data_IF_421412898009
#
_entry.id   IF_421412898009
#
_cell.length_a   1.000
_cell.length_b   1.000
_cell.length_c   1.000
_cell.angle_alpha   90.00
_cell.angle_beta   90.00
_cell.angle_gamma   90.00
#
_symmetry.space_group_name_H-M   'P 1'
#
loop_
_entity.id
_entity.type
_entity.pdbx_description
1 polymer ?
#
# COMPACT_ATOMS: atom_id res chain seq x y z
N UNK A 1 -76.13 2.54 30.66
CA UNK A 1 -75.00 2.65 29.52
C UNK A 1 -74.31 3.78 29.96
N UNK A 2 -73.22 2.92 29.97
CA UNK A 2 -71.56 3.35 30.36
C UNK A 2 -71.20 3.41 28.71
N UNK A 3 -70.76 5.25 28.54
CA UNK A 3 -69.54 5.27 28.10
C UNK A 3 -67.56 4.93 28.01
N UNK A 4 -67.46 3.85 27.57
CA UNK A 4 -65.71 3.51 27.55
C UNK A 4 -65.23 4.65 26.49
N UNK A 5 -64.35 4.77 27.48
CA UNK A 5 -63.65 6.00 26.66
C UNK A 5 -62.56 5.29 26.40
N UNK A 6 -61.78 4.87 25.53
CA UNK A 6 -60.80 4.35 24.91
C UNK A 6 -59.54 5.56 24.57
N UNK A 7 -58.98 5.65 25.66
CA UNK A 7 -57.62 6.78 25.40
C UNK A 7 -56.52 5.89 24.75
N UNK A 8 -55.87 6.12 23.62
CA UNK A 8 -55.35 6.02 22.66
C UNK A 8 -53.99 6.74 22.74
N UNK A 9 -52.84 5.74 23.71
CA UNK A 9 -51.68 6.22 23.83
C UNK A 9 -50.77 5.76 23.00
N UNK A 10 -50.69 7.51 22.14
CA UNK A 10 -49.73 7.71 20.88
C UNK A 10 -47.99 7.49 21.88
N UNK A 11 -47.27 6.04 21.40
CA UNK A 11 -46.64 6.05 21.48
C UNK A 11 -45.33 7.04 20.74
N UNK A 12 -44.81 7.92 20.70
CA UNK A 12 -43.73 8.45 19.88
C UNK A 12 -43.10 7.99 20.18
N UNK A 13 -42.49 7.22 19.09
CA UNK A 13 -41.10 6.03 19.37
C UNK A 13 -40.21 7.34 18.47
N UNK A 14 -39.09 8.71 19.48
CA UNK A 14 -38.37 9.16 19.19
C UNK A 14 -37.41 8.19 18.64
N UNK A 15 -36.80 8.15 17.27
CA UNK A 15 -35.54 7.70 16.70
C UNK A 15 -34.96 8.33 16.84
N UNK A 16 -33.93 8.59 17.63
CA UNK A 16 -32.64 9.72 17.74
C UNK A 16 -32.06 8.80 16.70
N UNK A 17 -31.64 9.14 15.96
CA UNK A 17 -30.58 8.98 15.01
C UNK A 17 -29.48 9.74 15.71
N UNK A 18 -28.36 8.64 16.66
CA UNK A 18 -27.41 9.86 16.38
C UNK A 18 -26.67 9.83 14.95
N UNK A 19 -26.96 10.70 14.85
CA UNK A 19 -25.74 11.25 13.70
C UNK A 19 -24.14 10.96 14.30
N UNK A 20 -23.79 9.72 13.48
CA UNK A 20 -22.40 9.50 13.89
C UNK A 20 -21.44 10.79 13.35
N UNK A 21 -21.51 11.36 14.11
CA UNK A 21 -20.30 12.05 13.33
C UNK A 21 -19.42 11.87 13.17
N UNK A 22 -18.99 11.73 11.40
CA UNK A 22 -18.15 11.29 10.65
C UNK A 22 -17.44 11.44 11.52
N UNK A 23 -16.08 10.75 11.71
CA UNK A 23 -14.99 10.66 12.61
C UNK A 23 -14.11 11.47 11.68
N UNK A 24 -13.06 12.63 12.10
CA UNK A 24 -12.78 13.36 10.79
C UNK A 24 -11.36 12.65 10.23
N UNK A 25 -10.81 11.07 10.71
CA UNK A 25 -9.85 9.97 9.65
C UNK A 25 -10.64 9.36 8.53
N UNK A 26 -12.29 9.67 8.94
CA UNK A 26 -12.77 8.41 7.94
C UNK A 26 -13.56 10.04 7.10
N UNK A 27 -13.38 11.12 6.90
CA UNK A 27 -13.81 11.63 5.82
C UNK A 27 -12.46 11.73 4.64
N UNK A 28 -12.81 11.59 4.01
CA UNK A 28 -11.75 11.96 2.34
C UNK A 28 -12.10 12.86 1.93
N UNK A 29 -12.52 14.25 2.07
CA UNK A 29 -11.92 15.59 1.83
C UNK A 29 -11.37 16.17 2.53
N UNK A 30 -11.02 15.63 4.29
CA UNK A 30 -9.69 16.22 4.92
C UNK A 30 -8.15 15.61 4.69
N UNK A 31 -7.63 16.60 4.13
CA UNK A 31 -5.92 16.16 4.25
C UNK A 31 -5.55 14.73 5.27
N UNK A 32 -4.49 14.12 4.25
CA UNK A 32 -3.94 12.59 5.12
C UNK A 32 -3.17 12.56 6.51
N UNK A 33 -2.60 14.22 6.41
CA UNK A 33 -2.02 14.76 7.73
C UNK A 33 -3.32 14.77 9.17
N UNK A 34 -4.61 15.63 8.54
CA UNK A 34 -5.41 15.67 9.73
C UNK A 34 -6.00 14.39 9.96
N UNK A 35 -6.36 13.85 9.04
CA UNK A 35 -6.92 12.79 9.03
C UNK A 35 -5.77 11.29 10.16
N UNK A 36 -4.64 11.19 9.59
CA UNK A 36 -3.82 10.46 10.57
C UNK A 36 -3.44 11.06 11.58
N UNK A 37 -3.44 11.89 11.96
CA UNK A 37 -3.42 12.43 13.49
C UNK A 37 -4.81 12.03 14.13
N UNK A 38 -5.97 12.32 13.72
CA UNK A 38 -7.15 11.82 14.42
C UNK A 38 -7.42 10.63 14.64
N UNK A 39 -6.87 9.96 13.53
CA UNK A 39 -6.40 8.70 13.88
C UNK A 39 -5.88 7.87 15.23
N UNK A 40 -4.69 8.59 15.46
CA UNK A 40 -3.16 8.47 15.98
C UNK A 40 -3.88 8.81 17.44
N UNK A 41 -4.94 9.55 17.78
CA UNK A 41 -5.19 10.32 18.99
C UNK A 41 -6.63 8.97 19.54
N UNK A 42 -6.84 8.30 18.67
CA UNK A 42 -7.76 7.41 19.32
C UNK A 42 -6.97 5.89 19.37
N UNK A 43 -6.18 5.49 18.75
CA UNK A 43 -5.35 4.20 18.68
C UNK A 43 -4.70 4.24 20.25
N UNK A 44 -4.71 2.50 20.85
CA UNK A 44 -3.93 2.48 22.02
C UNK A 44 -2.78 2.23 21.86
N UNK A 45 -1.98 2.17 23.12
CA UNK A 45 -0.51 1.77 22.64
C UNK A 45 0.02 0.65 22.15
N UNK A 46 -0.57 -0.13 22.39
CA UNK A 46 -0.74 -1.71 21.75
C UNK A 46 -1.03 -1.67 20.32
N UNK A 47 -1.93 -0.87 19.85
CA UNK A 47 -2.31 -0.73 18.43
C UNK A 47 -1.73 -0.26 17.70
N UNK A 48 -0.92 0.99 18.17
CA UNK A 48 0.07 1.68 17.66
C UNK A 48 1.24 0.31 17.23
N UNK A 49 1.81 0.07 17.69
CA UNK A 49 2.79 -1.03 17.86
C UNK A 49 2.25 -2.15 16.80
N UNK A 50 1.24 -2.55 16.88
CA UNK A 50 0.40 -3.87 16.21
C UNK A 50 0.69 -2.89 14.04
N UNK A 51 0.23 -1.79 14.42
CA UNK A 51 0.01 -1.36 12.97
C UNK A 51 1.67 -0.69 12.81
N UNK A 52 2.78 -1.46 13.14
CA UNK A 52 4.01 -1.24 12.46
C UNK A 52 4.75 -2.72 12.02
N UNK A 53 3.72 -3.96 12.25
CA UNK A 53 4.43 -5.14 11.49
C UNK A 53 3.94 -4.74 10.18
N UNK A 54 4.49 -5.70 9.38
CA UNK A 54 4.25 -5.78 7.88
C UNK A 54 2.96 -6.42 7.91
N UNK A 55 2.21 -7.28 8.50
CA UNK A 55 0.59 -7.19 9.18
C UNK A 55 0.24 -6.85 9.82
N UNK A 56 -0.54 -5.46 9.36
CA UNK A 56 -1.30 -4.71 10.23
C UNK A 56 -2.49 -5.35 10.58
N UNK A 57 -2.88 -5.32 11.39
CA UNK A 57 -4.19 -6.57 12.24
C UNK A 57 -5.63 -5.00 11.84
N UNK A 58 -6.46 -5.89 11.62
CA UNK A 58 -8.05 -4.80 11.95
C UNK A 58 -7.82 -4.14 12.98
N UNK A 59 -8.40 -3.27 12.94
CA UNK A 59 -9.00 -2.27 14.35
C UNK A 59 -10.54 -2.38 14.24
N UNK A 60 -11.67 -3.10 14.66
CA UNK A 60 -12.97 -2.96 14.26
C UNK A 60 -13.69 -2.10 14.66
N UNK A 61 -13.32 -1.61 16.20
CA UNK A 61 -13.62 -0.48 16.95
C UNK A 61 -13.80 0.92 16.17
N UNK A 62 -12.56 0.76 15.28
CA UNK A 62 -12.51 1.91 14.54
C UNK A 62 -12.67 1.71 12.61
N UNK A 63 -13.39 0.75 12.39
CA UNK A 63 -13.55 0.54 11.18
C UNK A 63 -12.41 0.18 10.31
N UNK A 64 -11.16 -0.01 11.00
CA UNK A 64 -9.90 0.03 10.27
C UNK A 64 -9.73 -1.42 9.86
N UNK A 65 -9.41 -1.80 8.61
CA UNK A 65 -9.58 -3.27 7.93
C UNK A 65 -8.20 -3.30 8.19
N UNK A 66 -7.93 -4.98 8.10
CA UNK A 66 -6.47 -5.29 8.26
C UNK A 66 -5.55 -4.91 7.02
N UNK A 67 -4.69 -4.60 6.93
CA UNK A 67 -3.88 -4.12 5.82
C UNK A 67 -2.36 -5.01 5.76
N UNK A 68 -1.90 -5.28 4.75
CA UNK A 68 -0.72 -5.91 4.24
C UNK A 68 0.27 -5.22 3.81
N UNK A 69 1.50 -4.91 4.50
CA UNK A 69 2.74 -3.91 3.64
C UNK A 69 3.46 -4.53 2.67
N UNK A 70 3.42 -6.02 2.32
CA UNK A 70 4.57 -7.02 1.77
C UNK A 70 3.66 -7.36 0.49
N UNK A 71 3.68 -6.35 -0.86
CA UNK A 71 3.71 -7.08 -1.92
C UNK A 71 5.52 -6.51 -2.46
N UNK A 72 5.04 -7.10 -3.96
CA UNK A 72 6.63 -7.09 -4.69
C UNK A 72 6.31 -6.96 -6.30
N UNK A 73 7.39 -5.83 -6.67
CA UNK A 73 6.83 -5.58 -7.65
C UNK A 73 8.35 -4.99 -8.65
N UNK A 74 9.29 -5.94 -8.23
CA UNK A 74 11.09 -5.64 -9.16
C UNK A 74 10.72 -5.74 -10.73
N UNK A 75 9.89 -6.52 -11.23
CA UNK A 75 9.73 -6.68 -12.70
C UNK A 75 8.52 -6.90 -12.87
N UNK A 76 7.76 -6.27 -12.00
CA UNK A 76 6.25 -6.96 -12.56
C UNK A 76 5.37 -7.30 -11.09
N UNK A 77 4.00 -7.55 -11.11
CA UNK A 77 3.63 -7.60 -10.09
C UNK A 77 4.01 -8.91 -9.56
N UNK A 78 4.67 -9.75 -8.56
CA UNK A 78 4.79 -10.86 -7.59
C UNK A 78 3.73 -11.51 -7.36
N UNK A 79 3.66 -13.09 -7.96
CA UNK A 79 2.98 -13.96 -7.41
C UNK A 79 1.06 -13.40 -7.15
N UNK A 80 0.33 -12.32 -8.49
CA UNK A 80 -0.84 -11.75 -8.56
C UNK A 80 -1.17 -12.59 -9.61
N UNK A 81 -0.91 -13.78 -10.26
CA UNK A 81 -1.46 -15.02 -11.14
C UNK A 81 -1.16 -14.21 -12.79
N UNK A 82 -1.70 -13.91 -13.14
CA UNK A 82 -1.76 -13.58 -14.93
C UNK A 82 -1.31 -11.80 -15.11
N UNK A 83 -0.11 -11.87 -15.09
CA UNK A 83 0.07 -10.67 -14.97
C UNK A 83 1.27 -10.48 -16.09
N UNK A 84 2.26 -8.90 -16.31
CA UNK A 84 3.23 -8.87 -17.14
C UNK A 84 4.04 -9.45 -16.63
N UNK A 85 5.23 -10.14 -16.72
CA UNK A 85 6.95 -10.29 -16.66
C UNK A 85 7.64 -9.77 -16.69
N UNK A 86 8.22 -8.29 -16.55
CA UNK A 86 9.18 -7.57 -17.81
C UNK A 86 10.77 -7.76 -17.33
N UNK A 87 12.08 -7.69 -18.13
CA UNK A 87 12.99 -8.27 -17.68
C UNK A 87 13.51 -7.76 -16.17
N UNK A 88 14.77 -8.32 -15.77
CA UNK A 88 15.21 -8.16 -14.38
C UNK A 88 15.82 -6.65 -14.44
N UNK A 89 15.49 -6.02 -12.69
CA UNK A 89 15.77 -4.50 -13.04
C UNK A 89 17.24 -4.72 -13.60
N UNK A 90 18.46 -5.10 -13.43
CA UNK A 90 19.59 -5.17 -13.69
C UNK A 90 19.46 -5.26 -15.51
N UNK A 91 18.84 -5.76 -16.04
CA UNK A 91 18.52 -5.54 -17.41
C UNK A 91 17.62 -4.66 -18.09
N UNK A 92 16.83 -4.02 -17.02
CA UNK A 92 16.14 -3.15 -17.58
C UNK A 92 16.85 -1.53 -17.19
N UNK A 93 17.99 -1.37 -16.34
CA UNK A 93 18.85 -0.74 -15.98
C UNK A 93 19.97 -0.51 -16.99
N UNK A 94 20.40 -1.71 -17.80
CA UNK A 94 21.24 -1.22 -19.05
C UNK A 94 20.91 -0.70 -20.08
N UNK A 95 19.47 -0.50 -20.31
CA UNK A 95 18.87 0.17 -21.26
C UNK A 95 19.11 2.14 -21.02
N UNK A 96 19.82 2.21 -20.09
CA UNK A 96 19.63 3.55 -19.53
C UNK A 96 18.59 4.53 -19.87
N UNK A 97 17.45 4.07 -19.77
CA UNK A 97 15.92 5.01 -20.02
C UNK A 97 15.03 4.65 -19.59
N UNK A 98 15.22 5.64 -18.13
CA UNK A 98 14.66 6.11 -17.01
C UNK A 98 12.75 6.46 -17.71
N UNK A 99 12.59 7.08 -18.93
CA UNK A 99 11.34 7.28 -19.24
C UNK A 99 10.68 5.99 -19.63
N UNK A 100 11.68 4.46 -19.97
CA UNK A 100 11.03 3.34 -20.23
C UNK A 100 10.51 2.68 -19.10
N UNK A 101 11.06 2.82 -18.17
CA UNK A 101 11.29 2.58 -16.53
C UNK A 101 10.05 2.76 -16.33
N UNK A 102 9.87 4.16 -16.11
CA UNK A 102 8.48 4.46 -15.82
C UNK A 102 7.47 4.01 -16.59
N UNK A 103 7.13 3.97 -17.45
CA UNK A 103 6.09 3.41 -18.81
C UNK A 103 6.18 2.12 -17.96
N UNK A 104 7.12 0.69 -18.03
CA UNK A 104 6.76 -0.40 -17.45
C UNK A 104 6.49 -0.47 -15.78
N UNK A 105 6.77 0.42 -14.99
CA UNK A 105 6.27 0.44 -13.62
C UNK A 105 4.78 0.90 -13.57
N UNK A 106 4.31 2.05 -14.46
CA UNK A 106 3.25 2.53 -14.90
C UNK A 106 2.49 1.11 -14.93
N UNK A 107 2.01 0.35 -15.37
CA UNK A 107 1.83 -0.76 -16.60
C UNK A 107 1.21 -1.62 -15.37
N UNK A 108 2.94 -1.70 -14.43
CA UNK A 108 2.78 -2.93 -13.37
C UNK A 108 1.98 -2.45 -12.31
N UNK A 109 2.19 -1.46 -11.74
CA UNK A 109 0.79 -0.43 -11.26
C UNK A 109 -0.44 -0.46 -11.34
N UNK A 110 -0.53 -0.81 -12.61
CA UNK A 110 -1.71 -0.98 -13.13
C UNK A 110 -2.80 -2.54 -13.12
N UNK A 111 -1.65 -3.32 -13.64
CA UNK A 111 -1.66 -4.45 -13.29
C UNK A 111 -2.31 -4.90 -11.30
N UNK A 112 -1.27 -4.29 -11.18
CA UNK A 112 -1.76 -4.71 -9.31
C UNK A 112 -2.94 -3.96 -8.91
N UNK A 113 -3.23 -2.78 -9.57
CA UNK A 113 -4.41 -2.44 -9.06
C UNK A 113 -5.24 -3.09 -9.37
N UNK A 114 -5.48 -3.71 -10.52
CA UNK A 114 -6.50 -4.58 -11.21
C UNK A 114 -6.89 -5.24 -10.60
N UNK A 115 -5.73 -6.71 -10.10
CA UNK A 115 -5.78 -8.03 -9.69
C UNK A 115 -6.27 -7.30 -7.94
N UNK A 116 -5.21 -6.15 -7.28
CA UNK A 116 -5.86 -6.19 -6.30
C UNK A 116 -7.68 -5.69 -6.07
N UNK A 117 -8.65 -4.69 -6.71
CA UNK A 117 -9.58 -4.44 -6.86
C UNK A 117 -10.68 -5.64 -7.21
N UNK A 118 -9.55 -6.42 -8.26
CA UNK A 118 -10.91 -7.71 -8.41
C UNK A 118 -11.19 -8.77 -7.55
N UNK A 119 -9.74 -8.93 -6.68
CA UNK A 119 -9.79 -9.94 -5.56
C UNK A 119 -11.20 -9.03 -4.38
N UNK A 120 -10.66 -8.11 -4.15
CA UNK A 120 -11.87 -7.02 -3.17
C UNK A 120 -13.12 -7.51 -3.36
N UNK A 121 -13.39 -7.31 -4.42
CA UNK A 121 -14.99 -7.11 -4.97
C UNK A 121 -15.06 -8.61 -5.07
N UNK A 122 -14.53 -10.02 -5.41
CA UNK A 122 -15.04 -11.20 -5.00
C UNK A 122 -14.76 -11.56 -3.83
N UNK A 123 -14.67 -11.14 -2.57
CA UNK A 123 -14.43 -11.18 -1.02
C UNK A 123 -13.39 -12.01 -0.60
N UNK A 124 -12.70 -11.53 -1.45
CA UNK A 124 -11.27 -11.40 -1.03
C UNK A 124 -10.65 -10.19 0.27
N UNK A 125 -9.44 -10.44 0.81
CA UNK A 125 -8.63 -9.41 1.83
C UNK A 125 -7.99 -8.74 1.28
N UNK A 126 -7.24 -7.72 2.18
CA UNK A 126 -5.56 -7.92 2.12
C UNK A 126 -4.71 -8.76 2.61
N UNK A 127 -3.78 -9.01 1.92
CA UNK A 127 -3.08 -9.88 2.28
C UNK A 127 -1.45 -9.90 1.30
N UNK A 128 -0.54 -10.71 2.24
CA UNK A 128 0.91 -11.15 1.54
C UNK A 128 0.68 -11.49 -0.02
N UNK A 129 1.53 -10.25 -0.90
CA UNK A 129 1.40 -9.98 -2.45
C UNK A 129 0.19 -9.70 -3.12
N UNK A 130 -1.13 -9.05 -2.05
CA UNK A 130 -1.85 -8.88 -2.67
C UNK A 130 -2.37 -7.24 -2.36
N UNK A 131 -1.65 -6.86 -1.49
CA UNK A 131 -1.59 -5.22 -1.10
C UNK A 131 -1.60 -4.22 -2.19
N UNK A 132 -1.48 -2.89 -1.81
CA UNK A 132 -1.07 -1.88 -2.28
C UNK A 132 0.22 -1.36 -2.09
N UNK A 133 0.84 -1.62 -0.91
CA UNK A 133 2.19 -1.75 -1.17
C UNK A 133 2.91 -2.64 -1.16
N UNK A 134 4.09 -1.70 -1.76
CA UNK A 134 5.18 -2.68 -2.87
C UNK A 134 6.20 -2.30 -2.12
N UNK A 135 7.48 -3.55 -1.49
CA UNK A 135 9.08 -3.70 -1.27
C UNK A 135 9.71 -3.79 -2.53
N UNK A 136 9.81 -1.97 -3.71
CA UNK A 136 9.65 -1.90 -4.66
C UNK A 136 10.79 -0.25 -4.92
N UNK A 137 11.60 0.23 -5.28
CA UNK A 137 12.80 -0.84 -5.75
C UNK A 137 13.60 -0.80 -4.98
N UNK A 138 14.63 -1.91 -5.32
CA UNK A 138 15.55 -2.25 -4.73
C UNK A 138 16.72 -1.25 -5.19
N UNK A 139 17.09 -0.48 -4.24
CA UNK A 139 18.10 0.75 -4.49
C UNK A 139 19.31 0.35 -3.91
N UNK A 140 20.34 -1.15 -3.28
CA UNK A 140 21.20 -1.11 -3.07
C UNK A 140 21.95 -1.01 -4.16
N UNK A 141 23.33 -0.59 -3.72
CA UNK A 141 24.61 -0.52 -4.76
C UNK A 141 24.90 -1.70 -4.75
N UNK A 142 24.99 -2.66 -6.71
CA UNK A 142 25.89 -4.36 -6.58
C UNK A 142 27.39 -3.87 -6.00
N UNK A 143 27.83 -4.08 -4.60
CA UNK A 143 29.19 -4.11 -4.32
C UNK A 143 30.07 -5.17 -4.41
N UNK A 144 29.65 -6.12 -4.03
CA UNK A 144 30.14 -7.32 -4.32
C UNK A 144 29.49 -8.24 -5.18
N UNK A 145 29.95 -9.12 -6.39
CA UNK A 145 29.46 -10.20 -7.04
C UNK A 145 29.50 -11.06 -6.50
N UNK A 146 29.42 -11.60 -5.17
CA UNK A 146 29.05 -12.71 -4.64
C UNK A 146 27.87 -12.67 -4.18
N UNK A 147 27.39 -11.55 -4.10
CA UNK A 147 25.83 -11.30 -3.19
C UNK A 147 24.54 -11.53 -4.00
N UNK A 148 23.83 -12.85 -3.66
CA UNK A 148 22.68 -13.68 -4.24
C UNK A 148 21.92 -12.65 -5.18
N UNK A 149 21.79 -11.63 -5.01
CA UNK A 149 20.92 -10.68 -5.29
C UNK A 149 21.21 -9.38 -6.17
N UNK A 150 22.40 -9.45 -6.97
CA UNK A 150 22.34 -8.96 -7.85
C UNK A 150 21.74 -8.00 -8.72
N UNK A 151 21.00 -9.06 -9.50
CA UNK A 151 20.14 -9.07 -10.61
C UNK A 151 19.32 -7.99 -9.89
N UNK A 152 18.80 -8.10 -9.27
CA UNK A 152 17.50 -7.02 -8.42
C UNK A 152 17.81 -5.68 -8.00
N UNK A 153 18.89 -5.35 -8.75
CA UNK A 153 19.83 -4.13 -8.43
C UNK A 153 19.86 -3.41 -9.68
N UNK A 154 20.03 -1.84 -9.91
CA UNK A 154 20.36 -1.25 -10.92
C UNK A 154 21.68 -1.04 -11.49
N UNK A 155 22.92 -2.24 -10.69
CA UNK A 155 24.11 -1.77 -10.86
C UNK A 155 24.76 -1.27 -9.54
N UNK A 156 26.28 -0.96 -9.74
CA UNK A 156 27.08 -0.08 -9.08
C UNK A 156 27.39 0.88 -9.34
N UNK A 157 26.72 1.75 -9.98
CA UNK A 157 26.61 3.31 -10.45
C UNK A 157 25.12 3.75 -8.95
N UNK A 158 25.81 4.44 -8.20
CA UNK A 158 24.61 5.26 -7.35
C UNK A 158 23.73 6.23 -7.98
N UNK A 159 24.23 7.33 -9.40
CA UNK A 159 23.88 8.16 -9.95
C UNK A 159 22.71 7.21 -10.81
N UNK A 160 22.72 6.18 -11.96
CA UNK A 160 21.81 5.31 -12.69
C UNK A 160 21.35 4.93 -11.90
N UNK A 161 21.80 4.68 -10.24
CA UNK A 161 20.36 3.66 -9.54
C UNK A 161 19.49 4.90 -9.14
N UNK A 162 20.06 5.96 -8.75
CA UNK A 162 19.21 6.94 -8.34
C UNK A 162 18.20 7.59 -9.44
N UNK A 163 18.41 7.63 -10.76
CA UNK A 163 17.59 7.89 -12.01
C UNK A 163 16.84 6.98 -11.58
N UNK A 164 17.03 5.33 -12.43
CA UNK A 164 16.37 4.84 -12.37
C UNK A 164 15.37 4.26 -10.82
N UNK A 165 15.51 4.38 -10.14
CA UNK A 165 14.86 4.00 -8.72
C UNK A 165 13.99 5.36 -8.90
N UNK A 166 14.22 6.41 -9.44
CA UNK A 166 12.95 7.49 -8.68
C UNK A 166 12.11 7.22 -10.17
N UNK A 167 12.30 6.62 -11.52
CA UNK A 167 11.31 6.82 -12.23
C UNK A 167 10.92 5.32 -12.15
N UNK A 168 10.93 3.93 -11.57
CA UNK A 168 10.03 3.64 -10.75
C UNK A 168 9.38 3.78 -9.53
N UNK A 169 9.88 4.73 -8.35
CA UNK A 169 8.66 4.79 -7.71
C UNK A 169 7.79 5.96 -8.29
N UNK A 170 8.20 6.77 -9.00
CA UNK A 170 7.06 7.75 -10.05
C UNK A 170 6.18 6.72 -10.77
N UNK A 171 6.81 5.53 -11.56
CA UNK A 171 5.42 4.82 -12.40
C UNK A 171 4.32 3.69 -11.58
N UNK A 172 5.03 3.40 -9.91
CA UNK A 172 4.48 2.72 -9.40
C UNK A 172 3.21 3.62 -8.35
N UNK A 173 3.51 4.78 -8.10
CA UNK A 173 3.07 5.66 -7.54
C UNK A 173 1.66 6.57 -7.94
N UNK A 174 1.97 6.40 -9.11
CA UNK A 174 1.23 7.87 -10.56
C UNK A 174 1.65 8.98 -10.31
N UNK A 175 1.24 9.69 -10.84
CA UNK A 175 0.56 11.58 -11.22
C UNK A 175 0.92 12.07 -9.55
N UNK A 176 2.15 12.88 -9.33
CA UNK A 176 2.14 13.65 -8.14
C UNK A 176 0.68 14.53 -7.25
N UNK A 177 0.15 14.82 -8.68
CA UNK A 177 -1.24 15.50 -8.57
C UNK A 177 -2.57 14.15 -8.05
N UNK A 178 -2.00 13.41 -8.26
CA UNK A 178 -3.11 12.47 -7.95
C UNK A 178 -3.85 12.70 -6.73
N UNK A 179 -4.86 12.81 -5.99
CA UNK A 179 -5.33 12.33 -4.71
C UNK A 179 -5.09 11.26 -4.02
N UNK A 180 -5.03 9.87 -4.74
CA UNK A 180 -4.83 9.03 -4.44
C UNK A 180 -3.40 8.12 -4.73
N UNK A 181 -2.51 7.61 -4.53
CA UNK A 181 -1.35 7.06 -5.25
C UNK A 181 -1.93 5.81 -5.41
N UNK A 182 -1.51 5.41 -6.72
CA UNK A 182 -1.69 4.06 -7.39
C UNK A 182 -1.02 3.02 -6.31
N UNK A 183 0.46 2.85 -6.13
CA UNK A 183 0.27 1.84 -4.95
C UNK A 183 1.60 2.71 -4.30
N UNK A 184 2.35 2.06 -3.26
CA UNK A 184 2.91 2.69 -2.08
C UNK A 184 4.12 1.85 -2.29
N UNK A 185 4.77 2.78 -3.02
CA UNK A 185 6.39 2.28 -3.60
C UNK A 185 7.56 2.48 -1.91
N UNK A 186 8.12 1.20 -1.95
CA UNK A 186 9.07 1.56 -0.70
C UNK A 186 10.50 1.04 -1.08
N UNK A 187 11.28 1.78 -1.04
CA UNK A 187 12.46 1.75 -1.58
C UNK A 187 13.57 0.87 -0.55
N UNK A 188 14.25 0.16 -1.04
CA UNK A 188 14.90 -0.86 -0.39
C UNK A 188 16.24 -1.29 -0.53
N UNK A 189 17.10 -2.04 0.89
CA UNK A 189 17.06 -2.12 2.09
C UNK A 189 17.67 -1.13 2.88
N UNK A 190 16.99 -0.93 3.88
CA UNK A 190 17.68 -0.27 5.30
C UNK A 190 18.11 -1.37 6.17
N UNK A 191 19.78 -1.33 6.31
CA UNK A 191 20.36 -0.25 5.62
C UNK A 191 21.47 -1.22 5.07
N UNK A 192 22.33 -0.86 3.96
CA UNK A 192 23.53 -2.11 3.16
C UNK A 192 23.47 -3.70 3.10
N UNK A 193 22.30 -3.65 2.46
CA UNK A 193 22.08 -5.38 2.10
C UNK A 193 22.74 -5.54 0.67
N UNK A 194 23.91 -5.71 0.80
CA UNK A 194 24.73 -6.02 -0.46
C UNK A 194 26.29 -6.89 -0.35
N UNK A 195 26.06 -7.78 0.41
CA UNK A 195 27.55 -9.06 0.97
C UNK A 195 26.58 -10.25 0.68
N UNK A 196 27.50 -11.27 0.52
CA UNK A 196 27.28 -12.59 0.85
C UNK A 196 26.21 -13.01 1.69
N UNK A 197 25.39 -13.70 1.93
CA UNK A 197 24.69 -14.05 2.98
C UNK A 197 25.11 -14.72 4.31
N UNK A 198 26.11 -15.37 3.85
CA UNK A 198 27.03 -15.87 5.23
C UNK A 198 27.80 -14.63 6.11
N UNK A 199 27.56 -13.44 5.47
CA UNK A 199 28.13 -12.25 6.11
C UNK A 199 27.22 -11.23 6.66
N UNK A 200 26.12 -11.87 6.50
CA UNK A 200 25.52 -10.51 7.19
C UNK A 200 24.49 -10.75 8.77
#
# INVERSE_FOLDING_TARGET
MNKIKTILLSFVTVMTASSALAQPYQNPNLSALTRAQDLLSRLTLEEKALLMLDESPAIPRLGIKKFFWWSEALHGAANMGNVTVFPEPIAMAASFNDALLYKVFSAASDEMRAQYHHRIRNGGEDEKFHSLSVWTPNVNIFRDPRWGRGQETYGEDPYLTAVMGTAVVRGLQGPEDSKYRKLWACAKHYAVHSGPENTR
#
